data_IF_582054375236
#
_entry.id   IF_582054375236
#
_cell.length_a   1.000
_cell.length_b   1.000
_cell.length_c   1.000
_cell.angle_alpha   90.00
_cell.angle_beta   90.00
_cell.angle_gamma   90.00
#
_symmetry.space_group_name_H-M   'P 1'
#
loop_
_entity.id
_entity.type
_entity.pdbx_description
1 polymer ?
#
# COMPACT_ATOMS: atom_id res chain seq x y z
N UNK A 1 -6.39 44.76 -25.14
CA UNK A 1 -6.76 43.48 -25.69
C UNK A 1 -5.09 42.51 -25.16
N UNK A 2 -5.21 42.62 -23.86
CA UNK A 2 -4.14 41.49 -23.49
C UNK A 2 -4.10 40.13 -23.78
N UNK A 3 -3.29 39.84 -25.08
CA UNK A 3 -2.36 38.58 -25.38
C UNK A 3 -2.76 37.57 -24.24
N UNK A 4 -3.85 36.73 -23.87
CA UNK A 4 -3.84 35.48 -23.58
C UNK A 4 -2.85 34.69 -23.14
N UNK A 5 -1.71 34.39 -23.80
CA UNK A 5 -1.10 33.07 -24.66
C UNK A 5 -0.08 32.73 -23.71
N UNK A 6 -0.15 32.89 -22.30
CA UNK A 6 0.72 31.99 -21.93
C UNK A 6 0.10 31.26 -20.40
N UNK A 7 -1.02 30.51 -20.39
CA UNK A 7 -1.82 29.64 -19.61
C UNK A 7 -1.49 28.54 -20.27
N UNK A 8 -1.41 27.68 -21.06
CA UNK A 8 -0.85 26.53 -21.53
C UNK A 8 0.00 25.71 -21.28
N UNK A 9 0.25 24.56 -21.23
CA UNK A 9 1.40 23.62 -20.63
C UNK A 9 1.99 23.16 -21.72
N UNK A 10 3.26 23.85 -22.40
CA UNK A 10 3.64 23.20 -23.51
C UNK A 10 4.03 21.94 -23.50
N UNK A 11 4.15 21.44 -24.83
CA UNK A 11 4.26 19.90 -24.93
C UNK A 11 6.17 20.10 -24.35
N UNK A 12 6.96 20.76 -24.48
CA UNK A 12 8.14 20.60 -24.05
C UNK A 12 8.18 20.39 -22.40
N UNK A 13 7.35 21.65 -21.89
CA UNK A 13 7.44 21.08 -20.21
C UNK A 13 6.35 19.97 -19.83
N UNK A 14 5.29 19.34 -20.37
CA UNK A 14 4.73 18.39 -20.20
C UNK A 14 5.88 17.47 -20.36
N UNK A 15 6.28 17.33 -21.29
CA UNK A 15 7.22 16.01 -22.19
C UNK A 15 8.26 15.52 -20.90
N UNK A 16 8.75 17.28 -20.21
CA UNK A 16 9.59 16.95 -19.22
C UNK A 16 9.16 16.64 -17.88
N UNK A 17 7.74 17.17 -17.59
CA UNK A 17 7.24 16.59 -16.25
C UNK A 17 7.31 15.20 -16.15
N UNK A 18 6.48 14.97 -17.57
CA UNK A 18 5.94 13.34 -17.69
C UNK A 18 7.51 12.31 -17.40
N UNK A 19 8.49 12.62 -18.51
CA UNK A 19 9.94 11.91 -18.15
C UNK A 19 10.12 11.74 -16.74
N UNK A 20 10.10 12.72 -15.81
CA UNK A 20 10.78 13.03 -14.17
C UNK A 20 9.97 12.02 -13.52
N UNK A 21 8.26 12.35 -13.53
CA UNK A 21 7.47 11.81 -13.25
C UNK A 21 7.84 9.95 -13.11
N UNK A 22 7.93 9.55 -14.62
CA UNK A 22 8.02 8.26 -14.80
C UNK A 22 9.36 7.41 -14.38
N UNK A 23 10.81 8.34 -14.40
CA UNK A 23 12.13 7.87 -13.61
C UNK A 23 12.23 8.15 -12.49
N UNK A 24 11.37 8.95 -12.09
CA UNK A 24 11.92 9.36 -10.37
C UNK A 24 10.36 9.07 -9.37
N UNK A 25 9.12 8.71 -9.94
CA UNK A 25 8.25 8.57 -9.24
C UNK A 25 7.26 7.18 -9.92
N UNK A 26 8.10 6.47 -10.65
CA UNK A 26 6.98 4.97 -11.15
C UNK A 26 6.37 4.75 -10.19
N UNK A 27 6.38 4.39 -9.11
CA UNK A 27 5.95 3.51 -7.91
C UNK A 27 4.52 4.96 -8.25
N UNK A 28 4.67 5.81 -8.06
CA UNK A 28 3.16 6.51 -7.65
C UNK A 28 2.59 6.88 -9.36
N UNK A 29 3.10 6.56 -10.53
CA UNK A 29 2.28 6.74 -11.58
C UNK A 29 1.44 5.38 -11.65
N UNK A 30 2.28 4.34 -11.07
CA UNK A 30 1.81 2.49 -11.41
C UNK A 30 0.93 2.85 -9.89
N UNK A 31 0.54 3.88 -8.80
CA UNK A 31 -0.25 3.74 -8.14
C UNK A 31 -1.72 4.75 -8.48
N UNK A 32 -1.20 5.44 -9.03
CA UNK A 32 -2.01 6.57 -9.93
C UNK A 32 -3.36 5.31 -10.63
N UNK A 33 -2.55 4.42 -11.57
CA UNK A 33 -2.77 3.79 -12.45
C UNK A 33 -3.88 2.73 -11.78
N UNK A 34 -3.35 2.04 -10.76
CA UNK A 34 -4.57 1.26 -9.94
C UNK A 34 -5.78 2.07 -9.41
N UNK A 35 -5.62 3.08 -8.67
CA UNK A 35 -6.61 4.23 -8.19
C UNK A 35 -8.11 4.24 -9.32
N UNK A 36 -7.34 4.21 -10.67
CA UNK A 36 -8.34 4.58 -11.79
C UNK A 36 -9.12 3.12 -12.41
N UNK A 37 -8.43 1.97 -11.92
CA UNK A 37 -9.17 0.99 -12.37
C UNK A 37 -10.59 0.46 -12.25
N UNK A 38 -11.49 0.03 -12.76
CA UNK A 38 -13.00 -0.33 -12.62
C UNK A 38 -13.08 -1.50 -11.56
N UNK A 39 -13.62 -2.02 -11.21
CA UNK A 39 -13.59 -3.26 -10.14
C UNK A 39 -13.90 -4.43 -11.12
N UNK A 40 -13.78 -4.57 -12.05
CA UNK A 40 -13.66 -5.60 -13.21
C UNK A 40 -11.94 -5.73 -13.21
N UNK A 41 -11.32 -4.56 -13.97
CA UNK A 41 -9.90 -5.00 -13.36
C UNK A 41 -9.24 -4.97 -12.56
N UNK A 42 -9.68 -5.37 -11.43
CA UNK A 42 -8.81 -4.90 -10.35
C UNK A 42 -8.18 -6.34 -10.03
N UNK A 43 -8.48 -7.47 -10.67
CA UNK A 43 -7.50 -8.83 -10.43
C UNK A 43 -6.61 -8.74 -11.70
N UNK A 44 -6.41 -8.17 -12.43
CA UNK A 44 -5.63 -7.38 -13.61
C UNK A 44 -4.52 -7.73 -12.99
N UNK A 45 -3.38 -7.88 -13.87
CA UNK A 45 -1.64 -7.46 -13.56
C UNK A 45 -1.31 -6.03 -14.12
N UNK A 46 -1.13 -4.73 -13.76
CA UNK A 46 -0.56 -3.87 -14.19
C UNK A 46 1.02 -3.77 -14.74
N UNK A 47 1.37 -4.05 -16.01
CA UNK A 47 2.42 -3.73 -16.37
C UNK A 47 2.78 -2.50 -16.70
N UNK A 48 4.01 -1.59 -16.65
CA UNK A 48 4.29 -0.68 -17.57
C UNK A 48 3.24 -0.18 -17.74
N UNK A 49 2.84 1.11 -16.32
CA UNK A 49 2.31 2.43 -16.19
C UNK A 49 3.47 3.31 -16.71
N UNK A 50 2.51 4.53 -17.04
CA UNK A 50 3.39 5.45 -17.70
C UNK A 50 2.63 6.94 -17.88
N UNK A 51 2.98 8.12 -17.44
CA UNK A 51 2.28 9.57 -17.49
C UNK A 51 3.22 9.66 -18.70
N UNK A 52 1.90 10.23 -19.63
CA UNK A 52 2.36 10.64 -21.14
C UNK A 52 1.91 11.99 -21.61
N UNK A 53 0.74 12.65 -21.01
CA UNK A 53 0.96 14.33 -20.93
C UNK A 53 0.23 14.39 -20.02
N UNK A 54 0.04 15.93 -19.77
CA UNK A 54 0.06 16.85 -18.95
C UNK A 54 -0.61 18.06 -19.50
N UNK A 55 -1.74 18.28 -18.60
CA UNK A 55 -2.68 19.24 -19.32
C UNK A 55 -3.00 20.35 -18.16
N UNK A 56 -3.61 21.74 -18.55
CA UNK A 56 -4.10 22.29 -16.99
C UNK A 56 -5.20 21.82 -16.24
N UNK A 57 -6.08 20.67 -17.46
CA UNK A 57 -7.31 19.99 -17.04
C UNK A 57 -7.35 18.74 -16.88
N UNK A 58 -6.04 18.07 -17.08
CA UNK A 58 -5.92 16.64 -16.97
C UNK A 58 -4.39 16.29 -17.03
N UNK A 59 -4.42 14.31 -16.61
CA UNK A 59 -3.06 13.80 -17.35
C UNK A 59 -3.72 12.83 -17.60
N UNK A 60 -2.75 12.19 -18.23
CA UNK A 60 -3.15 10.78 -19.23
C UNK A 60 -2.09 9.74 -18.74
N UNK A 61 -2.29 9.02 -18.56
CA UNK A 61 -1.65 7.52 -18.05
C UNK A 61 -1.76 6.53 -19.13
N UNK A 62 -1.10 6.11 -19.91
CA UNK A 62 -0.79 4.78 -20.74
C UNK A 62 -0.06 3.21 -19.76
N UNK A 63 -0.99 2.29 -19.81
CA UNK A 63 -0.60 1.03 -19.14
C UNK A 63 -0.69 -0.09 -19.99
N UNK A 64 -0.10 -0.89 -19.38
CA UNK A 64 -0.56 -2.48 -20.08
C UNK A 64 -1.29 -3.28 -18.85
N UNK A 65 -2.31 -3.79 -19.08
CA UNK A 65 -3.30 -4.76 -17.84
C UNK A 65 -3.23 -6.13 -18.82
N UNK A 66 -2.65 -7.04 -17.71
CA UNK A 66 -2.63 -8.40 -18.31
C UNK A 66 -3.72 -9.22 -17.61
N UNK A 67 -4.16 -10.28 -18.06
CA UNK A 67 -5.44 -11.17 -17.37
C UNK A 67 -4.77 -12.29 -18.33
N UNK A 68 -4.54 -13.32 -17.28
CA UNK A 68 -3.40 -14.46 -18.11
C UNK A 68 -2.60 -14.18 -18.46
N UNK A 69 -2.59 -15.01 -20.21
CA UNK A 69 -1.31 -14.48 -20.97
C UNK A 69 -1.33 -12.99 -21.74
N UNK A 70 -3.04 -12.80 -21.89
CA UNK A 70 -3.51 -11.88 -22.29
C UNK A 70 -3.13 -10.03 -21.74
N UNK A 71 -2.60 -9.43 -22.71
CA UNK A 71 -1.93 -8.18 -21.97
C UNK A 71 -2.51 -7.00 -23.23
N UNK A 72 -3.61 -6.31 -22.27
CA UNK A 72 -3.82 -5.15 -23.40
C UNK A 72 -3.42 -4.00 -22.98
N UNK A 73 -2.46 -2.59 -23.96
CA UNK A 73 -2.28 -1.40 -23.71
C UNK A 73 -4.09 -0.66 -23.73
N UNK A 74 -4.04 0.22 -22.67
CA UNK A 74 -4.97 1.16 -22.38
C UNK A 74 -4.26 2.79 -21.74
N UNK A 75 -4.86 3.58 -21.81
CA UNK A 75 -4.96 4.32 -21.99
C UNK A 75 -6.14 4.98 -21.02
N UNK A 76 -6.00 6.53 -19.72
CA UNK A 76 -6.90 7.04 -19.17
C UNK A 76 -6.52 8.19 -18.94
N UNK A 77 -7.20 8.91 -18.57
CA UNK A 77 -7.84 10.59 -18.76
C UNK A 77 -7.72 10.53 -17.40
N UNK A 78 -6.81 11.37 -16.24
CA UNK A 78 -7.38 12.31 -15.03
C UNK A 78 -7.55 13.28 -15.02
N UNK A 79 -8.55 14.01 -14.85
CA UNK A 79 -9.18 15.61 -14.31
C UNK A 79 -8.36 16.03 -13.40
N UNK A 80 -7.70 16.60 -13.19
CA UNK A 80 -7.62 17.48 -12.13
C UNK A 80 -8.92 18.26 -11.54
N UNK A 81 -9.37 18.34 -10.04
CA UNK A 81 -10.20 19.09 -9.51
C UNK A 81 -9.96 20.03 -8.26
N UNK A 82 -10.07 21.39 -8.36
CA UNK A 82 -9.78 21.92 -9.69
C UNK A 82 -9.41 21.72 -10.41
N UNK A 83 -9.15 22.42 -11.98
CA UNK A 83 -8.53 22.75 -12.93
C UNK A 83 -6.93 23.30 -12.61
N UNK A 84 -5.83 23.27 -12.87
CA UNK A 84 -4.93 23.69 -12.74
C UNK A 84 -4.71 25.19 -13.01
N UNK A 85 -4.32 26.34 -12.72
CA UNK A 85 -4.49 27.86 -13.19
C UNK A 85 -3.77 28.05 -13.69
N UNK A 86 -2.48 27.51 -13.90
CA UNK A 86 -1.46 28.04 -14.57
C UNK A 86 0.13 26.77 -14.44
N UNK A 87 0.86 26.60 -15.53
CA UNK A 87 1.86 25.45 -15.39
C UNK A 87 2.64 25.56 -13.63
N UNK A 88 2.32 26.42 -13.18
CA UNK A 88 3.54 26.39 -11.77
C UNK A 88 3.02 25.54 -11.05
N UNK A 89 1.64 25.70 -10.93
CA UNK A 89 0.63 24.48 -10.39
C UNK A 89 0.46 23.41 -10.34
N UNK A 90 1.16 22.85 -10.99
CA UNK A 90 0.93 21.32 -11.98
C UNK A 90 2.07 20.32 -10.99
N UNK A 91 3.30 20.98 -10.66
CA UNK A 91 4.37 20.17 -9.88
C UNK A 91 3.53 19.92 -8.55
N UNK A 92 2.80 21.29 -7.66
CA UNK A 92 2.57 21.03 -6.24
C UNK A 92 0.87 19.76 -6.35
N UNK A 93 0.43 19.97 -7.64
CA UNK A 93 -0.48 19.26 -7.77
C UNK A 93 -0.40 17.41 -7.97
N UNK A 94 0.75 17.63 -8.83
CA UNK A 94 0.83 15.76 -9.30
C UNK A 94 1.66 15.58 -7.60
N UNK A 95 2.32 16.13 -7.12
CA UNK A 95 3.14 15.88 -5.39
C UNK A 95 1.56 15.34 -4.63
N UNK A 96 0.69 16.12 -4.35
CA UNK A 96 -0.56 15.94 -3.97
C UNK A 96 -1.31 14.92 -4.45
N UNK A 97 -1.26 14.59 -5.47
CA UNK A 97 -2.23 13.49 -6.52
C UNK A 97 -0.68 12.07 -6.11
N UNK A 98 0.20 12.04 -6.28
CA UNK A 98 1.13 10.99 -5.24
C UNK A 98 1.44 10.24 -4.10
N UNK A 99 0.63 11.51 -3.11
CA UNK A 99 0.84 11.11 -1.93
C UNK A 99 -0.50 10.27 -1.65
N UNK A 100 -1.45 10.93 -2.55
CA UNK A 100 -3.29 10.25 -2.46
C UNK A 100 -2.67 8.81 -2.98
N UNK A 101 -2.54 8.88 -4.12
CA UNK A 101 -2.63 7.79 -4.66
C UNK A 101 -1.26 6.21 -4.03
N UNK A 102 -0.58 6.87 -3.26
CA UNK A 102 0.15 5.65 -2.16
C UNK A 102 -0.22 6.10 -0.65
N UNK A 103 -1.47 6.47 -1.00
CA UNK A 103 -2.35 6.34 0.94
C UNK A 103 -2.93 4.94 0.74
N UNK A 104 -2.87 4.13 2.15
CA UNK A 104 -3.44 3.06 1.77
C UNK A 104 -4.15 3.17 2.22
N UNK A 105 -5.57 2.56 2.22
CA UNK A 105 -7.09 2.08 2.42
C UNK A 105 -6.95 1.55 3.81
N UNK A 106 -7.66 2.29 4.47
CA UNK A 106 -8.25 1.52 5.63
C UNK A 106 -9.09 0.57 5.79
N UNK A 107 -10.32 0.67 4.88
CA UNK A 107 -11.23 -0.57 4.44
C UNK A 107 -10.47 -1.63 4.14
N UNK A 108 -9.29 -1.63 4.16
CA UNK A 108 -8.58 -2.90 3.45
C UNK A 108 -8.44 -4.08 5.07
N UNK A 109 -8.54 -3.29 6.10
CA UNK A 109 -8.52 -4.23 7.65
C UNK A 109 -9.81 -5.08 7.64
N UNK A 110 -10.95 -4.78 7.05
CA UNK A 110 -12.11 -5.23 6.77
C UNK A 110 -12.63 -5.95 5.22
N UNK A 111 -12.47 -5.61 4.59
CA UNK A 111 -12.61 -5.94 2.95
C UNK A 111 -11.43 -6.93 2.71
N UNK A 112 -10.10 -7.10 3.37
CA UNK A 112 -9.42 -8.48 2.91
C UNK A 112 -9.41 -9.29 3.92
N UNK A 113 -10.28 -10.49 3.38
CA UNK A 113 -10.97 -11.47 4.31
C UNK A 113 -9.06 -12.05 5.40
N UNK A 114 -8.26 -11.96 4.36
CA UNK A 114 -6.85 -12.09 5.04
C UNK A 114 -6.05 -11.43 6.51
N UNK A 115 -6.63 -9.97 6.05
CA UNK A 115 -6.28 -9.00 7.11
C UNK A 115 -7.53 -8.75 7.93
N UNK A 116 -8.64 -9.36 7.78
CA UNK A 116 -9.53 -9.17 8.99
C UNK A 116 -8.97 -9.95 9.89
N UNK A 117 -8.91 -11.43 9.56
CA UNK A 117 -8.65 -12.69 10.31
C UNK A 117 -7.35 -12.37 11.37
N UNK A 118 -6.40 -11.90 10.63
CA UNK A 118 -5.39 -11.46 11.52
C UNK A 118 -5.81 -10.45 12.57
N UNK A 119 -6.67 -9.33 12.18
CA UNK A 119 -7.26 -8.66 12.98
C UNK A 119 -8.29 -9.21 14.26
N UNK A 120 -8.82 -10.46 13.65
CA UNK A 120 -9.55 -10.93 14.63
C UNK A 120 -8.53 -11.77 15.82
N UNK A 121 -7.48 -12.40 15.13
CA UNK A 121 -6.78 -12.67 15.95
C UNK A 121 -5.89 -11.88 16.52
N UNK A 122 -5.44 -10.87 16.53
CA UNK A 122 -4.97 -10.46 17.80
C UNK A 122 -5.55 -9.59 18.87
N UNK A 123 -6.96 -9.21 18.36
CA UNK A 123 -7.72 -9.10 19.45
C UNK A 123 -8.04 -10.41 20.50
N UNK A 124 -8.08 -11.60 19.66
CA UNK A 124 -8.01 -12.75 20.48
C UNK A 124 -7.04 -12.62 21.29
N UNK A 125 -5.69 -12.86 21.22
CA UNK A 125 -4.41 -12.96 21.55
C UNK A 125 -3.91 -11.53 22.36
N UNK A 126 -5.00 -10.58 22.69
CA UNK A 126 -4.88 -9.28 23.15
C UNK A 126 -5.77 -9.71 24.79
N UNK A 127 -6.56 -10.49 24.02
CA UNK A 127 -7.84 -10.63 25.36
C UNK A 127 -7.57 -11.64 25.64
N UNK A 128 -6.90 -13.30 25.56
CA UNK A 128 -6.04 -13.68 26.54
C UNK A 128 -4.95 -13.48 27.18
N UNK A 129 -4.23 -12.78 26.07
CA UNK A 129 -2.78 -12.44 27.43
C UNK A 129 -3.20 -11.09 27.79
N UNK A 130 -3.89 -10.07 27.92
CA UNK A 130 -3.76 -8.62 28.58
C UNK A 130 -5.12 -8.83 29.68
N UNK A 131 -5.33 -9.27 29.33
CA UNK A 131 -7.23 -9.08 29.98
C UNK A 131 -7.30 -10.32 30.90
N UNK A 132 -7.62 -11.58 30.30
CA UNK A 132 -7.49 -12.59 31.33
C UNK A 132 -6.14 -12.88 31.97
N UNK A 133 -4.96 -13.02 31.22
CA UNK A 133 -4.20 -13.30 32.05
C UNK A 133 -4.43 -14.84 31.59
N UNK A 134 -2.77 -15.54 32.26
CA UNK A 134 -2.65 -17.14 31.92
C UNK A 134 -3.34 -17.90 32.67
N UNK A 135 -3.43 -17.51 33.90
CA UNK A 135 -4.28 -17.73 34.83
C UNK A 135 -5.61 -18.12 34.78
N UNK A 136 -5.85 -17.26 34.87
CA UNK A 136 -7.99 -17.02 34.40
C UNK A 136 -7.79 -17.39 33.48
N UNK A 137 -6.72 -17.46 31.95
CA UNK A 137 -7.13 -18.17 31.33
C UNK A 137 -7.55 -19.96 31.52
N UNK A 138 -6.78 -20.64 32.06
CA UNK A 138 -6.67 -21.61 32.26
C UNK A 138 -7.66 -22.15 33.15
N UNK A 139 -8.13 -21.87 34.12
CA UNK A 139 -8.97 -21.58 34.57
C UNK A 139 -10.35 -21.88 33.79
N UNK A 140 -10.80 -20.89 33.18
CA UNK A 140 -11.50 -20.67 32.18
C UNK A 140 -12.03 -22.03 31.34
N UNK A 141 -10.94 -22.58 30.77
CA UNK A 141 -10.84 -23.64 29.95
C UNK A 141 -11.40 -25.06 30.33
N UNK A 142 -10.36 -24.92 31.76
CA UNK A 142 -10.62 -26.12 32.70
C UNK A 142 -12.29 -26.53 33.00
N UNK A 143 -13.16 -25.03 33.04
CA UNK A 143 -14.44 -24.91 33.51
C UNK A 143 -15.31 -26.03 32.56
N UNK A 144 -15.12 -25.67 31.04
CA UNK A 144 -15.61 -26.10 30.42
C UNK A 144 -14.84 -27.61 29.37
N UNK A 145 -15.65 -28.69 30.11
CA UNK A 145 -15.34 -29.90 29.83
C UNK A 145 -14.89 -30.30 28.19
N UNK A 146 -15.62 -29.90 27.73
CA UNK A 146 -15.36 -29.65 25.81
C UNK A 146 -13.95 -28.85 25.62
N UNK A 147 -13.78 -27.78 25.74
CA UNK A 147 -12.85 -26.79 25.34
C UNK A 147 -11.77 -27.53 26.40
N UNK A 148 -11.54 -27.46 27.55
CA UNK A 148 -10.53 -28.17 28.21
C UNK A 148 -9.96 -29.73 27.58
N UNK A 149 -10.48 -30.37 27.58
CA UNK A 149 -10.81 -31.43 26.64
C UNK A 149 -10.00 -31.52 25.35
N UNK A 150 -10.47 -30.72 24.64
CA UNK A 150 -10.13 -30.41 23.08
C UNK A 150 -8.86 -29.65 23.10
N UNK A 151 -8.21 -28.92 23.68
CA UNK A 151 -7.71 -27.83 24.43
C UNK A 151 -6.09 -29.28 24.38
N UNK A 152 -6.33 -29.90 25.17
CA UNK A 152 -5.32 -30.82 26.30
C UNK A 152 -5.30 -32.15 24.93
N UNK A 153 -5.81 -32.82 24.11
CA UNK A 153 -5.75 -33.30 23.05
C UNK A 153 -5.25 -32.72 22.00
N UNK A 154 -4.95 -31.82 21.71
CA UNK A 154 -4.51 -30.92 20.78
C UNK A 154 -2.87 -30.41 20.92
N UNK A 155 -3.01 -29.66 22.14
CA UNK A 155 -1.34 -29.20 23.03
C UNK A 155 -0.99 -29.51 24.16
N UNK A 156 -1.92 -30.74 24.52
CA UNK A 156 -1.18 -31.80 25.78
C UNK A 156 -1.40 -30.77 27.06
N UNK A 157 -1.78 -29.54 27.32
CA UNK A 157 -2.68 -29.69 28.39
C UNK A 157 -2.87 -28.04 28.17
N UNK A 158 -4.02 -27.70 28.96
CA UNK A 158 -4.78 -26.08 29.03
C UNK A 158 -3.20 -24.93 29.54
N UNK A 159 -2.55 -25.33 30.01
CA UNK A 159 -1.39 -24.63 30.27
C UNK A 159 -0.50 -24.11 29.59
N UNK A 160 -0.01 -25.38 28.77
CA UNK A 160 0.62 -25.12 28.11
C UNK A 160 0.20 -24.06 26.25
N UNK A 161 -1.35 -24.33 26.10
CA UNK A 161 -1.82 -23.44 25.27
C UNK A 161 -2.20 -22.13 25.47
N UNK A 162 -2.21 -22.06 27.10
CA UNK A 162 -2.34 -20.37 27.60
C UNK A 162 -0.62 -19.97 27.19
N UNK A 163 0.51 -20.37 27.29
CA UNK A 163 1.73 -20.16 27.05
C UNK A 163 1.74 -19.62 25.74
N UNK A 164 1.58 -20.53 25.26
CA UNK A 164 1.35 -20.58 23.50
C UNK A 164 0.77 -19.32 23.16
N UNK A 165 -0.26 -19.34 23.90
CA UNK A 165 -1.49 -18.00 23.39
C UNK A 165 -0.06 -16.55 23.85
N UNK A 166 0.08 -16.66 25.06
CA UNK A 166 1.07 -15.00 25.62
C UNK A 166 2.31 -15.06 24.40
N UNK A 167 3.10 -16.02 24.46
CA UNK A 167 4.01 -16.21 23.27
C UNK A 167 3.73 -15.83 21.59
N UNK A 168 2.80 -16.52 21.26
CA UNK A 168 2.18 -15.95 20.08
C UNK A 168 2.03 -14.37 19.82
N UNK A 169 1.35 -13.93 21.24
CA UNK A 169 1.30 -12.55 21.16
C UNK A 169 2.18 -11.66 21.35
N UNK A 170 2.91 -11.62 21.89
CA UNK A 170 4.32 -10.72 21.90
C UNK A 170 5.04 -11.22 20.59
N UNK A 171 5.13 -12.53 20.08
CA UNK A 171 5.98 -12.34 19.19
C UNK A 171 5.44 -11.86 17.92
N UNK A 172 4.28 -11.94 17.38
CA UNK A 172 3.18 -10.86 16.88
C UNK A 172 3.54 -9.94 17.25
N UNK A 173 3.17 -8.91 17.79
CA UNK A 173 3.74 -7.63 18.56
C UNK A 173 5.42 -7.17 17.65
N UNK A 174 6.28 -8.17 18.18
CA UNK A 174 7.68 -7.88 17.90
C UNK A 174 7.75 -7.62 16.50
N UNK A 175 7.09 -8.84 15.52
CA UNK A 175 7.08 -9.00 14.23
C UNK A 175 6.82 -7.79 13.38
N UNK A 176 5.20 -7.71 13.61
CA UNK A 176 4.34 -6.46 13.24
C UNK A 176 5.02 -4.75 13.40
N UNK A 177 6.27 -4.75 14.73
CA UNK A 177 6.82 -3.67 14.58
C UNK A 177 8.00 -3.70 13.72
N UNK A 178 8.81 -4.75 13.63
CA UNK A 178 10.01 -4.95 12.48
C UNK A 178 9.17 -4.80 11.48
N UNK A 179 8.20 -5.48 10.74
CA UNK A 179 7.62 -4.87 9.32
C UNK A 179 7.15 -3.26 9.11
N UNK A 180 6.69 -2.62 10.39
CA UNK A 180 6.17 -1.80 10.31
C UNK A 180 7.07 -0.58 10.10
N UNK A 181 8.30 -0.85 10.46
CA UNK A 181 9.61 -0.33 10.59
C UNK A 181 10.29 -0.20 9.56
N UNK A 182 10.34 -1.31 8.97
CA UNK A 182 10.66 -2.05 7.41
C UNK A 182 10.09 -0.71 6.85
N UNK A 183 8.67 -1.03 6.41
CA UNK A 183 7.44 0.17 5.77
C UNK A 183 7.96 1.49 5.95
N UNK A 184 7.63 1.93 7.15
CA UNK A 184 8.58 3.14 7.11
C UNK A 184 9.75 3.73 6.27
N UNK A 185 10.51 2.94 6.66
CA UNK A 185 11.88 2.65 5.93
C UNK A 185 11.79 3.08 4.53
N UNK A 186 10.91 2.03 3.66
CA UNK A 186 10.72 2.17 2.04
C UNK A 186 9.93 3.51 1.89
N UNK A 187 8.37 3.88 2.71
CA UNK A 187 7.90 4.85 2.17
C UNK A 187 9.03 6.28 2.72
N UNK A 188 9.95 6.32 3.15
CA UNK A 188 10.35 7.65 3.08
C UNK A 188 11.34 7.46 2.54
N UNK A 189 12.44 7.01 2.30
CA UNK A 189 13.45 5.94 1.36
C UNK A 189 13.45 6.23 -0.36
N UNK A 190 12.44 5.15 -0.36
CA UNK A 190 12.31 4.96 -1.83
C UNK A 190 11.10 5.43 -2.22
N UNK A 191 9.81 5.73 -1.88
CA UNK A 191 8.24 6.34 -2.22
C UNK A 191 8.26 7.73 -2.13
N UNK A 192 9.66 8.05 -0.98
CA UNK A 192 9.64 9.61 -0.71
C UNK A 192 7.92 10.40 -0.36
N UNK A 193 7.48 9.51 0.67
CA UNK A 193 5.80 9.91 1.14
C UNK A 193 6.23 10.98 1.81
N UNK A 194 4.98 11.52 2.09
CA UNK A 194 4.45 13.03 2.98
C UNK A 194 4.49 11.96 4.36
N UNK A 195 4.69 12.45 5.82
CA UNK A 195 4.10 11.87 6.82
C UNK A 195 2.71 11.46 7.15
N UNK A 196 1.75 12.10 6.57
CA UNK A 196 0.84 11.59 6.76
C UNK A 196 0.43 10.13 6.32
N UNK A 197 0.39 9.80 5.10
CA UNK A 197 -0.10 8.17 4.39
C UNK A 197 1.29 7.62 4.72
N UNK A 198 2.61 7.99 5.06
CA UNK A 198 3.14 6.59 6.08
C UNK A 198 2.59 6.83 7.09
N UNK A 199 2.74 7.42 8.35
CA UNK A 199 2.07 6.82 9.63
C UNK A 199 0.65 5.98 8.99
N UNK A 200 -0.17 6.88 8.18
CA UNK A 200 -0.88 5.60 8.29
C UNK A 200 -0.28 4.29 7.74
N UNK A 201 0.52 4.28 7.12
CA UNK A 201 0.97 2.73 6.50
C UNK A 201 1.95 1.75 7.17
N UNK A 202 2.58 2.78 8.57
CA UNK A 202 2.40 2.38 9.95
C UNK A 202 1.38 1.42 10.59
N UNK A 203 0.74 2.41 11.02
CA UNK A 203 -0.57 1.85 11.76
C UNK A 203 -1.01 0.46 10.89
N UNK A 204 -1.05 0.63 9.76
CA UNK A 204 -1.90 -0.22 9.19
C UNK A 204 -1.08 -2.07 9.18
N UNK A 205 -0.10 -1.68 9.05
CA UNK A 205 1.00 -2.49 9.06
C UNK A 205 1.25 -2.91 10.50
N UNK A 206 1.40 -2.30 11.62
CA UNK A 206 1.16 -2.59 13.04
C UNK A 206 -0.07 -3.54 13.30
N UNK A 207 -1.21 -2.93 13.01
CA UNK A 207 -2.27 -4.35 12.82
C UNK A 207 -2.54 -5.37 12.19
N UNK A 208 -1.87 -5.04 11.03
CA UNK A 208 -1.95 -6.76 10.29
C UNK A 208 -0.72 -7.55 10.03
N UNK A 209 0.50 -6.73 9.67
CA UNK A 209 1.97 -6.87 9.53
C UNK A 209 2.16 -7.33 8.39
N UNK A 210 2.95 -8.69 8.05
CA UNK A 210 3.00 -8.58 6.53
C UNK A 210 1.73 -8.38 5.20
N UNK A 211 0.80 -8.78 5.15
CA UNK A 211 -0.47 -8.40 4.21
C UNK A 211 -0.41 -6.73 3.91
N UNK A 212 0.23 -5.83 4.71
CA UNK A 212 -0.37 -4.86 4.47
C UNK A 212 1.18 -3.57 4.14
N UNK A 213 2.50 -4.37 4.53
CA UNK A 213 3.64 -4.97 4.25
C UNK A 213 4.09 -4.94 2.81
N UNK A 214 3.18 -6.49 2.36
CA UNK A 214 3.97 -6.81 0.70
C UNK A 214 3.02 -5.93 -0.05
N UNK A 215 2.25 -5.18 -0.09
CA UNK A 215 1.59 -3.70 -0.83
C UNK A 215 2.30 -2.60 -1.26
N UNK A 216 3.37 -2.27 -0.12
CA UNK A 216 4.21 -1.60 0.25
C UNK A 216 5.53 -1.92 -0.97
N UNK A 217 6.10 -3.02 -0.35
CA UNK A 217 6.97 -3.97 -1.29
C UNK A 217 6.95 -3.68 -2.45
N UNK A 218 5.54 -4.17 -3.26
CA UNK A 218 5.12 -4.30 -4.17
C UNK A 218 5.47 -3.04 -5.15
N UNK A 219 5.31 -1.86 -4.18
CA UNK A 219 4.95 -0.28 -4.58
C UNK A 219 6.69 0.05 -4.92
N UNK A 220 7.52 0.12 -3.91
CA UNK A 220 8.82 -0.21 -3.60
C UNK A 220 9.73 -1.03 -5.25
N UNK A 221 9.03 -2.40 -5.26
CA UNK A 221 9.44 -2.65 -6.15
C UNK A 221 9.50 -2.10 -7.65
N UNK A 222 8.36 -1.97 -7.37
CA UNK A 222 8.44 -0.90 -9.27
C UNK A 222 9.31 0.40 -9.77
N UNK A 223 9.47 0.88 -8.06
CA UNK A 223 10.37 1.98 -8.16
C UNK A 223 12.29 1.70 -8.25
N UNK A 224 12.34 -0.06 -7.75
CA UNK A 224 13.87 -0.25 -7.98
C UNK A 224 13.69 -0.86 -9.64
N UNK A 225 12.84 -1.17 -10.24
CA UNK A 225 12.91 -1.70 -11.67
C UNK A 225 12.96 -0.82 -12.89
N UNK A 226 12.31 0.63 -12.52
CA UNK A 226 12.24 1.75 -13.46
C UNK A 226 13.72 2.20 -12.97
N UNK A 227 13.94 2.27 -12.22
CA UNK A 227 15.46 3.07 -11.56
C UNK A 227 17.06 1.99 -12.22
N UNK A 228 16.58 0.67 -12.13
CA UNK A 228 17.36 -0.12 -13.49
C UNK A 228 17.47 -0.21 -14.49
N UNK A 229 16.42 0.18 -14.91
CA UNK A 229 16.22 0.18 -16.22
C UNK A 229 16.81 2.47 -17.02
N UNK A 230 16.62 2.87 -15.64
CA UNK A 230 16.95 4.27 -16.16
C UNK A 230 19.10 3.92 -16.29
N UNK A 231 18.74 3.61 -15.31
CA UNK A 231 20.92 3.02 -15.32
C UNK A 231 21.23 2.32 -16.44
N UNK A 232 20.48 1.58 -17.15
CA UNK A 232 21.02 0.71 -18.22
C UNK A 232 20.44 1.53 -19.52
N UNK A 233 19.98 2.34 -19.68
CA UNK A 233 19.94 3.29 -20.42
C UNK A 233 20.94 4.48 -20.50
N UNK A 234 21.39 4.90 -19.36
CA UNK A 234 22.54 5.48 -19.60
C UNK A 234 24.46 5.20 -19.50
N UNK A 235 24.37 3.59 -19.66
CA UNK A 235 25.07 2.68 -20.42
C UNK A 235 25.52 2.84 -22.00
N UNK A 236 23.72 3.13 -22.40
CA UNK A 236 24.41 3.04 -24.34
C UNK A 236 24.82 4.42 -24.34
#
# INVERSE_FOLDING_TARGET
>A
MSSNGNNEISADVSRRMCTHMNEDHAASVYAMTLAILPSSDRSAKVSNAKLTEITLRSYKLAYRLCKGDSCQLRDATVSFTPPLTSQKDARPRLIEEHNKALMPRVSWLITESFSLAIVVMMVLLTYGTIFLGEETLVSELNQSAVAGSTISSIFGSTETFAYLVKVAFYFAVIAHAFESAYVVYLCKTKLKMSTAPMLLWFLLTNCVGFPIASKVMTLASVHDKAKAKKNESKKV
#
